data_IF_906778903328
#
_entry.id   IF_906778903328
#
_cell.length_a   1.000
_cell.length_b   1.000
_cell.length_c   1.000
_cell.angle_alpha   90.00
_cell.angle_beta   90.00
_cell.angle_gamma   90.00
#
_symmetry.space_group_name_H-M   'P 1'
#
loop_
_entity.id
_entity.type
_entity.pdbx_description
1 polymer ?
#
# COMPACT_ATOMS: atom_id res chain seq x y z
N UNK A 1 17.60 51.98 -38.07
CA UNK A 1 18.00 53.16 -37.83
C UNK A 1 16.94 53.94 -37.13
N UNK A 2 16.51 54.02 -35.44
CA UNK A 2 15.58 54.63 -34.59
C UNK A 2 14.27 53.67 -34.05
N UNK A 3 14.91 53.56 -32.75
CA UNK A 3 14.40 53.87 -31.69
C UNK A 3 12.60 54.21 -30.82
N UNK A 4 12.04 52.54 -30.49
CA UNK A 4 11.94 53.26 -29.15
C UNK A 4 10.88 54.28 -28.40
N UNK A 5 9.93 53.77 -27.49
CA UNK A 5 9.12 54.31 -27.33
C UNK A 5 8.13 54.05 -26.36
N UNK A 6 7.62 54.07 -25.36
CA UNK A 6 6.32 54.00 -24.55
C UNK A 6 5.17 53.77 -24.44
N UNK A 7 4.66 53.01 -23.60
CA UNK A 7 4.66 53.14 -21.83
C UNK A 7 3.06 53.16 -21.31
N UNK A 8 1.98 52.99 -21.04
CA UNK A 8 1.32 52.50 -19.47
C UNK A 8 0.10 53.35 -19.71
N UNK A 9 -0.64 52.81 -19.08
CA UNK A 9 -2.04 52.82 -18.70
C UNK A 9 -3.33 52.33 -19.50
N UNK A 10 -4.58 51.78 -18.87
CA UNK A 10 -5.23 52.28 -17.66
C UNK A 10 -6.31 51.03 -17.51
N UNK A 11 -6.67 50.00 -16.48
CA UNK A 11 -7.57 49.88 -15.63
C UNK A 11 -9.31 49.66 -16.85
N UNK A 12 -9.73 48.58 -16.20
CA UNK A 12 -10.87 48.11 -16.41
C UNK A 12 -10.99 46.96 -15.41
N UNK A 13 -10.87 47.36 -14.42
CA UNK A 13 -11.35 46.69 -12.66
C UNK A 13 -12.47 45.55 -12.80
N UNK A 14 -12.29 44.28 -12.68
CA UNK A 14 -13.24 43.18 -12.19
C UNK A 14 -12.59 41.95 -11.21
N UNK A 15 -11.59 42.37 -10.42
CA UNK A 15 -11.11 41.18 -10.10
C UNK A 15 -10.60 41.47 -8.61
N UNK A 16 -11.38 41.90 -7.30
CA UNK A 16 -11.75 41.84 -6.08
C UNK A 16 -13.09 41.19 -6.34
N UNK A 17 -14.20 40.11 -6.01
CA UNK A 17 -13.49 39.70 -4.49
C UNK A 17 -14.65 38.46 -4.35
N UNK A 18 -13.66 37.50 -3.66
CA UNK A 18 -14.11 36.37 -2.91
C UNK A 18 -12.89 35.91 -1.83
N UNK A 19 -13.19 37.27 -1.13
CA UNK A 19 -12.47 36.94 0.22
C UNK A 19 -13.37 36.33 1.19
N UNK A 20 -13.03 35.46 1.72
CA UNK A 20 -13.96 34.51 2.56
C UNK A 20 -13.83 32.77 3.08
N UNK A 21 -12.90 32.72 3.78
CA UNK A 21 -12.73 31.70 4.64
C UNK A 21 -12.45 29.76 4.12
N UNK A 22 -11.66 29.64 3.47
CA UNK A 22 -11.04 28.45 4.11
C UNK A 22 -10.05 28.64 4.85
N UNK A 23 -10.58 28.00 6.15
CA UNK A 23 -9.90 27.40 7.84
C UNK A 23 -8.60 26.82 6.92
N UNK A 24 -7.61 26.66 7.28
CA UNK A 24 -6.39 25.85 7.28
C UNK A 24 -6.88 24.92 8.31
N UNK A 25 -7.64 23.99 8.17
CA UNK A 25 -7.83 22.99 9.17
C UNK A 25 -6.48 21.97 8.99
N UNK A 26 -5.42 22.22 9.49
CA UNK A 26 -4.18 21.30 9.65
C UNK A 26 -5.18 20.47 10.51
N UNK A 27 -5.80 19.60 9.80
CA UNK A 27 -6.29 18.36 10.10
C UNK A 27 -4.53 17.63 10.30
N UNK A 28 -3.77 17.61 11.43
CA UNK A 28 -2.95 16.74 11.38
C UNK A 28 -3.98 15.51 11.41
N UNK A 29 -3.60 14.74 10.04
CA UNK A 29 -4.17 13.25 9.91
C UNK A 29 -2.96 12.91 11.02
N UNK A 30 -3.78 12.67 12.03
CA UNK A 30 -2.81 11.69 13.25
C UNK A 30 -2.82 10.43 12.31
N UNK A 31 -1.77 10.04 11.97
CA UNK A 31 -1.60 8.67 11.01
C UNK A 31 -2.26 7.85 12.30
N UNK A 32 -3.44 7.55 12.05
CA UNK A 32 -3.72 6.69 12.86
C UNK A 32 -2.84 5.46 12.93
N UNK A 33 -1.63 5.21 14.28
CA UNK A 33 -1.16 4.48 14.35
C UNK A 33 -1.85 3.37 14.16
N UNK A 34 -0.82 2.35 12.56
CA UNK A 34 -1.99 1.39 12.70
C UNK A 34 -1.72 0.56 13.64
N UNK A 35 -2.66 0.09 14.20
CA UNK A 35 -2.31 -1.07 15.76
C UNK A 35 -1.23 -2.08 15.77
N UNK A 36 -0.08 -1.52 16.76
CA UNK A 36 0.99 -2.78 16.42
C UNK A 36 1.16 -3.79 16.83
N UNK A 37 0.42 -4.54 15.57
CA UNK A 37 0.02 -6.12 15.56
C UNK A 37 1.67 -6.95 15.39
N UNK A 38 2.26 -7.59 16.01
CA UNK A 38 3.07 -8.05 16.16
C UNK A 38 3.41 -8.65 14.71
N UNK A 39 5.11 -8.31 14.54
CA UNK A 39 5.80 -8.49 13.01
C UNK A 39 5.06 -9.88 12.55
N UNK A 40 5.06 -11.11 13.26
CA UNK A 40 4.23 -12.22 12.52
C UNK A 40 3.40 -12.65 12.16
N UNK A 41 2.35 -11.45 13.63
CA UNK A 41 0.22 -11.89 13.14
C UNK A 41 0.79 -10.92 11.85
N UNK A 42 1.14 -10.11 11.74
CA UNK A 42 0.84 -9.27 10.42
C UNK A 42 1.66 -9.83 9.29
N UNK A 43 2.58 -10.16 9.17
CA UNK A 43 3.22 -10.98 8.25
C UNK A 43 2.21 -12.22 7.87
N UNK A 44 1.28 -12.95 9.05
CA UNK A 44 0.39 -14.16 8.40
C UNK A 44 -0.33 -13.34 8.03
N UNK A 45 -1.15 -12.42 8.33
CA UNK A 45 -2.53 -12.06 7.93
C UNK A 45 -2.19 -11.62 6.38
N UNK A 46 -0.97 -10.62 6.19
CA UNK A 46 -0.77 -10.24 4.75
C UNK A 46 -0.14 -11.69 3.54
N UNK A 47 0.17 -12.71 4.62
CA UNK A 47 0.38 -13.71 3.61
C UNK A 47 -0.64 -14.08 2.95
N UNK A 48 -2.08 -15.10 4.09
CA UNK A 48 -2.64 -15.63 4.11
C UNK A 48 -3.95 -14.30 2.99
N UNK A 49 -3.85 -12.96 3.28
CA UNK A 49 -5.01 -12.53 2.49
C UNK A 49 -4.26 -12.02 0.97
N UNK A 50 -2.91 -11.83 0.54
CA UNK A 50 -2.28 -12.08 -0.23
C UNK A 50 -2.99 -13.81 -1.33
N UNK A 51 -2.90 -14.41 -0.35
CA UNK A 51 -2.50 -15.94 -0.87
C UNK A 51 -4.60 -15.87 -1.80
N UNK A 52 -4.98 -15.84 -1.00
CA UNK A 52 -7.28 -15.77 -1.14
C UNK A 52 -7.04 -14.66 -2.37
N UNK A 53 -6.84 -13.70 -2.14
CA UNK A 53 -7.09 -12.58 -3.05
C UNK A 53 -6.55 -13.04 -4.68
N UNK A 54 -4.89 -13.48 -4.78
CA UNK A 54 -4.62 -14.26 -5.90
C UNK A 54 -5.28 -15.38 -6.44
N UNK A 55 -5.99 -16.21 -5.61
CA UNK A 55 -6.27 -17.59 -6.11
C UNK A 55 -7.90 -17.69 -6.07
N UNK A 56 -8.53 -16.90 -5.75
CA UNK A 56 -10.15 -16.52 -5.35
C UNK A 56 -10.20 -16.05 -7.00
N UNK A 57 -9.17 -15.14 -7.61
CA UNK A 57 -9.35 -14.72 -8.69
C UNK A 57 -8.87 -15.62 -10.22
N UNK A 58 -8.13 -16.86 -9.72
CA UNK A 58 -8.24 -18.06 -11.42
C UNK A 58 -8.65 -19.31 -10.66
N UNK A 59 -9.02 -19.45 -9.71
CA UNK A 59 -10.13 -21.03 -9.30
C UNK A 59 -11.33 -21.04 -8.88
N UNK A 60 -11.36 -20.17 -8.68
CA UNK A 60 -13.15 -19.83 -8.24
C UNK A 60 -13.62 -20.20 -6.40
N UNK A 61 -14.13 -19.75 -5.80
CA UNK A 61 -14.81 -20.19 -4.78
C UNK A 61 -14.83 -21.50 -4.24
N UNK A 62 -14.18 -21.83 -2.99
CA UNK A 62 -13.46 -22.22 -1.79
C UNK A 62 -12.79 -23.06 -1.05
N UNK A 63 -12.83 -24.30 -1.59
CA UNK A 63 -12.53 -25.74 -1.01
C UNK A 63 -11.00 -25.34 -0.60
N UNK A 64 -10.52 -25.71 -1.59
CA UNK A 64 -8.44 -26.32 -1.37
C UNK A 64 -7.52 -25.88 -1.51
N UNK A 65 -7.78 -24.32 -2.11
CA UNK A 65 -6.83 -23.42 -2.04
C UNK A 65 -6.77 -22.82 -0.25
N UNK A 66 -7.61 -22.91 0.48
CA UNK A 66 -7.51 -22.25 2.20
C UNK A 66 -6.47 -22.85 2.39
N UNK A 67 -6.39 -24.30 2.29
CA UNK A 67 -5.85 -25.70 2.87
C UNK A 67 -3.91 -25.09 2.81
N UNK A 68 -4.48 -25.04 0.96
CA UNK A 68 -3.11 -24.79 0.55
C UNK A 68 -2.45 -23.30 0.90
N UNK A 69 -2.87 -22.34 1.08
CA UNK A 69 -2.45 -20.93 1.44
C UNK A 69 -1.97 -21.21 3.05
N UNK A 70 -3.03 -21.82 4.25
CA UNK A 70 -2.54 -22.19 5.52
C UNK A 70 -1.04 -22.42 5.56
N UNK A 71 -0.99 -23.66 4.31
CA UNK A 71 0.29 -24.92 4.52
C UNK A 71 1.37 -24.13 3.84
N UNK A 72 1.16 -23.14 2.94
CA UNK A 72 2.48 -22.11 2.21
C UNK A 72 2.44 -21.36 3.77
N UNK A 73 1.74 -20.26 3.93
CA UNK A 73 1.49 -19.41 5.30
C UNK A 73 2.67 -19.54 6.16
N UNK A 74 2.30 -21.19 6.88
CA UNK A 74 2.86 -21.51 8.25
C UNK A 74 4.35 -21.73 7.70
N UNK A 75 5.02 -22.30 6.72
CA UNK A 75 6.24 -22.77 5.93
C UNK A 75 6.68 -21.84 5.91
N UNK A 76 6.37 -20.44 5.34
CA UNK A 76 7.40 -19.17 5.17
C UNK A 76 7.57 -18.70 6.05
N UNK A 77 6.72 -18.42 6.95
CA UNK A 77 6.37 -17.81 8.55
C UNK A 77 7.17 -18.05 8.98
N UNK A 78 7.95 -19.20 9.31
CA UNK A 78 9.00 -20.42 10.12
C UNK A 78 10.54 -19.75 9.33
N UNK A 79 10.29 -19.66 8.43
CA UNK A 79 11.80 -19.02 7.49
C UNK A 79 11.90 -18.18 7.31
N UNK A 80 11.18 -16.98 7.53
CA UNK A 80 11.26 -15.56 7.87
C UNK A 80 11.74 -14.97 9.18
N UNK A 81 12.97 -13.87 8.63
CA UNK A 81 13.16 -12.84 9.98
C UNK A 81 12.03 -12.06 10.11
N UNK A 82 12.79 -10.88 11.47
CA UNK A 82 11.80 -9.88 11.78
C UNK A 82 11.56 -9.02 10.41
N UNK A 83 12.77 -8.91 9.86
CA UNK A 83 12.41 -7.93 8.83
C UNK A 83 11.87 -7.83 7.20
N UNK A 84 12.08 -9.27 7.39
CA UNK A 84 11.16 -9.82 5.99
C UNK A 84 9.16 -9.97 6.60
N UNK A 85 8.88 -9.82 7.80
CA UNK A 85 7.97 -10.20 8.14
C UNK A 85 7.59 -8.88 8.12
N UNK A 86 8.17 -7.39 8.83
CA UNK A 86 8.06 -5.71 8.64
C UNK A 86 7.76 -5.73 7.35
N UNK A 87 8.43 -6.28 6.17
CA UNK A 87 8.61 -5.98 4.75
C UNK A 87 7.03 -6.57 4.17
N UNK A 88 6.77 -8.04 4.81
CA UNK A 88 5.67 -8.46 4.00
C UNK A 88 4.43 -7.72 4.71
N UNK A 89 4.32 -7.49 5.82
CA UNK A 89 3.28 -6.74 6.53
C UNK A 89 2.75 -5.21 5.97
N UNK A 90 3.95 -4.54 5.85
CA UNK A 90 4.17 -3.44 4.87
C UNK A 90 3.68 -3.16 3.69
N UNK A 91 3.85 -4.47 3.19
CA UNK A 91 3.62 -4.37 1.48
C UNK A 91 2.45 -5.62 1.28
N UNK A 92 1.76 -6.29 2.07
CA UNK A 92 0.77 -7.10 1.90
C UNK A 92 0.84 -7.98 1.00
N UNK A 93 1.82 -8.30 0.49
CA UNK A 93 2.23 -9.42 -0.16
C UNK A 93 4.09 -9.90 -0.09
N UNK A 94 3.98 -10.98 -0.33
CA UNK A 94 5.78 -11.26 -0.55
C UNK A 94 6.51 -10.63 -1.21
N UNK A 95 7.31 -9.77 -0.28
CA UNK A 95 8.83 -9.52 -1.39
C UNK A 95 9.61 -9.95 -1.96
N UNK A 96 10.33 -9.71 -2.56
CA UNK A 96 11.31 -10.29 -3.55
C UNK A 96 12.32 -11.21 -2.80
N UNK A 97 12.60 -11.01 -1.98
CA UNK A 97 13.42 -11.53 -0.60
C UNK A 97 12.76 -13.13 -0.09
N UNK A 98 11.46 -12.43 0.16
CA UNK A 98 10.35 -14.06 0.57
C UNK A 98 9.40 -14.87 -0.63
N UNK A 99 9.43 -13.74 -2.35
CA UNK A 99 8.92 -14.40 -3.21
C UNK A 99 9.18 -15.86 -3.49
N UNK A 100 10.38 -16.83 -3.71
CA UNK A 100 10.94 -17.78 -4.18
C UNK A 100 10.46 -18.97 -2.80
N UNK A 101 10.64 -18.72 -1.96
CA UNK A 101 10.19 -19.26 -0.72
C UNK A 101 8.70 -19.67 -0.70
N UNK A 102 8.01 -18.47 -0.79
CA UNK A 102 6.56 -18.49 -1.26
C UNK A 102 5.61 -19.60 -2.59
N UNK A 103 7.26 -19.53 -3.50
CA UNK A 103 6.24 -20.22 -4.69
C UNK A 103 6.99 -21.59 -4.40
N UNK A 104 7.95 -21.66 -3.80
CA UNK A 104 8.09 -23.13 -3.58
C UNK A 104 7.34 -24.04 -2.29
N UNK A 105 6.88 -23.39 -1.22
CA UNK A 105 6.11 -23.69 -0.31
C UNK A 105 4.56 -24.11 -0.65
N UNK A 106 4.12 -23.01 -1.63
CA UNK A 106 3.25 -23.28 -2.34
C UNK A 106 3.03 -24.60 -3.14
N UNK A 107 4.08 -24.61 -3.63
CA UNK A 107 4.14 -25.82 -4.81
C UNK A 107 4.25 -26.91 -4.28
N UNK A 108 4.33 -26.68 -3.22
CA UNK A 108 4.58 -28.31 -2.06
C UNK A 108 3.42 -28.92 -1.31
N UNK A 109 2.82 -27.53 -1.19
CA UNK A 109 1.37 -27.80 -0.41
C UNK A 109 0.15 -28.01 -1.30
N UNK A 110 0.39 -27.93 -2.34
CA UNK A 110 -0.96 -28.40 -3.34
C UNK A 110 -1.37 -30.06 -3.52
#
# INVERSE_FOLDING_TARGET
MMRFGAGILRFGYCLTVIGGLLVATGHQAVALSDPEVPPEEGARLALIDYCVLQESGKHGQYGTYVNTCKCATNRVLKEMNQDEMKGVAKWKRPTSAVKSRWESAWEGCK
#
